data_IF_326611305857
#
_entry.id   IF_326611305857
#
_cell.length_a   1.000
_cell.length_b   1.000
_cell.length_c   1.000
_cell.angle_alpha   90.00
_cell.angle_beta   90.00
_cell.angle_gamma   90.00
#
_symmetry.space_group_name_H-M   'P 1'
#
loop_
_entity.id
_entity.type
_entity.pdbx_description
1 polymer ?
#
# COMPACT_ATOMS: atom_id res chain seq x y z
N UNK A 1 -28.01 13.92 -27.85
CA UNK A 1 -26.92 14.05 -26.43
C UNK A 1 -27.51 13.62 -25.72
N UNK A 2 -27.66 12.56 -25.24
CA UNK A 2 -28.22 12.19 -23.60
C UNK A 2 -28.05 12.63 -22.39
N UNK A 3 -28.44 13.25 -21.45
CA UNK A 3 -27.81 13.78 -20.37
C UNK A 3 -27.33 12.51 -19.03
N UNK A 4 -26.31 13.06 -18.35
CA UNK A 4 -25.79 11.94 -18.05
C UNK A 4 -26.84 11.70 -16.48
N UNK A 5 -27.44 12.33 -15.78
CA UNK A 5 -28.29 12.72 -14.98
C UNK A 5 -29.83 12.06 -15.17
N UNK A 6 -30.21 12.00 -16.17
CA UNK A 6 -31.41 11.62 -16.83
C UNK A 6 -30.98 10.01 -16.64
N UNK A 7 -29.86 9.12 -17.43
CA UNK A 7 -29.46 8.37 -17.42
C UNK A 7 -29.66 7.29 -15.79
N UNK A 8 -28.96 7.99 -14.90
CA UNK A 8 -29.06 7.52 -13.46
C UNK A 8 -30.39 7.52 -12.88
N UNK A 9 -31.86 8.35 -13.38
CA UNK A 9 -32.84 8.88 -13.31
C UNK A 9 -33.69 7.80 -13.59
N UNK A 10 -33.06 6.83 -14.59
CA UNK A 10 -33.84 5.80 -14.83
C UNK A 10 -33.83 4.36 -14.09
N UNK A 11 -34.45 3.28 -13.95
CA UNK A 11 -34.32 2.22 -13.04
C UNK A 11 -33.27 1.32 -14.30
N UNK A 12 -32.67 0.56 -14.29
CA UNK A 12 -32.06 -0.17 -14.76
C UNK A 12 -32.28 -1.39 -16.12
N UNK A 13 -33.64 -1.65 -15.33
CA UNK A 13 -34.37 -2.61 -16.56
C UNK A 13 -35.21 -1.96 -17.58
N UNK A 14 -35.39 -0.29 -17.19
CA UNK A 14 -35.38 0.23 -18.88
C UNK A 14 -34.63 0.58 -19.57
N UNK A 15 -33.08 0.82 -19.00
CA UNK A 15 -31.89 1.13 -19.60
C UNK A 15 -31.55 0.12 -20.93
N UNK A 16 -31.32 0.30 -22.17
CA UNK A 16 -30.20 -0.01 -22.61
C UNK A 16 -29.13 -0.37 -22.82
N UNK A 17 -28.32 -1.55 -23.31
CA UNK A 17 -27.21 -2.08 -23.35
C UNK A 17 -26.24 -1.07 -23.59
N UNK A 18 -25.72 -0.43 -24.09
CA UNK A 18 -25.15 0.70 -24.83
C UNK A 18 -25.41 2.00 -23.14
N UNK A 19 -26.32 2.25 -23.10
CA UNK A 19 -26.87 3.21 -21.80
C UNK A 19 -25.78 2.32 -21.01
N UNK A 20 -26.07 1.96 -20.16
CA UNK A 20 -25.31 0.83 -19.33
C UNK A 20 -23.79 0.76 -19.41
N UNK A 21 -23.22 0.47 -20.44
CA UNK A 21 -21.23 0.95 -21.09
C UNK A 21 -21.17 2.25 -20.57
N UNK A 22 -21.68 3.18 -21.12
CA UNK A 22 -21.80 4.92 -20.83
C UNK A 22 -21.44 4.87 -19.53
N UNK A 23 -22.25 4.59 -18.42
CA UNK A 23 -22.26 4.73 -17.10
C UNK A 23 -20.54 3.98 -16.89
N UNK A 24 -20.81 2.77 -16.93
CA UNK A 24 -19.76 2.03 -16.31
C UNK A 24 -18.49 3.06 -16.95
N UNK A 25 -18.14 3.11 -17.70
CA UNK A 25 -17.08 3.67 -18.42
C UNK A 25 -16.84 5.72 -17.99
N UNK A 26 -18.09 6.10 -17.41
CA UNK A 26 -17.62 7.35 -16.94
C UNK A 26 -17.91 7.13 -15.39
N UNK A 27 -17.99 6.03 -15.01
CA UNK A 27 -18.13 5.68 -13.56
C UNK A 27 -16.28 5.13 -13.36
N UNK A 28 -15.78 4.15 -14.26
CA UNK A 28 -14.14 4.74 -14.78
C UNK A 28 -13.38 5.85 -14.51
N UNK A 29 -13.89 6.65 -15.38
CA UNK A 29 -13.17 7.62 -15.85
C UNK A 29 -13.27 8.78 -14.66
N UNK A 30 -14.51 8.66 -13.40
CA UNK A 30 -14.28 9.76 -12.25
C UNK A 30 -13.43 8.83 -11.52
N UNK A 31 -13.46 7.96 -11.53
CA UNK A 31 -12.38 6.57 -10.35
C UNK A 31 -10.99 7.71 -10.77
N UNK A 32 -10.52 8.17 -11.61
CA UNK A 32 -9.41 8.51 -12.25
C UNK A 32 -8.88 9.98 -11.59
N UNK A 33 -10.64 10.68 -11.56
CA UNK A 33 -10.65 11.95 -11.14
C UNK A 33 -10.64 11.88 -9.30
N UNK A 34 -10.74 11.10 -8.17
CA UNK A 34 -10.48 11.57 -7.18
C UNK A 34 -8.74 11.77 -7.47
N UNK A 35 -8.29 12.57 -6.85
CA UNK A 35 -6.63 13.01 -6.43
C UNK A 35 -6.52 11.60 -5.26
N UNK A 36 -6.11 10.34 -5.70
CA UNK A 36 -5.13 10.02 -4.63
C UNK A 36 -4.12 11.15 -4.12
N UNK A 37 -3.88 11.53 -2.71
CA UNK A 37 -3.10 12.18 -2.98
C UNK A 37 -2.00 11.53 -3.59
N UNK A 38 -0.97 12.34 -4.18
CA UNK A 38 -0.14 11.88 -5.15
C UNK A 38 1.02 12.40 -4.19
N UNK A 39 1.07 11.53 -2.73
CA UNK A 39 2.32 11.92 -2.41
C UNK A 39 3.47 10.85 -2.87
N UNK A 40 4.51 11.58 -3.88
CA UNK A 40 5.23 11.46 -4.53
C UNK A 40 6.28 10.53 -3.41
N UNK A 41 7.37 9.56 -3.76
CA UNK A 41 8.05 8.45 -3.34
C UNK A 41 6.91 7.69 -2.43
N UNK A 42 7.07 6.07 -3.36
CA UNK A 42 6.50 4.88 -3.15
C UNK A 42 7.62 4.66 -1.90
N UNK A 43 7.11 4.89 -0.76
CA UNK A 43 7.75 4.47 0.61
C UNK A 43 7.01 3.87 1.15
N UNK A 44 7.14 2.54 1.22
CA UNK A 44 6.54 1.14 0.85
C UNK A 44 6.49 1.21 2.67
N UNK A 45 5.77 1.45 3.50
CA UNK A 45 5.76 1.37 4.80
C UNK A 45 5.18 -0.39 5.08
N UNK A 46 5.88 -1.35 5.78
CA UNK A 46 5.30 -2.42 6.18
C UNK A 46 5.38 -2.81 7.74
N UNK A 47 4.33 -3.58 7.86
CA UNK A 47 3.58 -3.60 9.14
C UNK A 47 3.84 -4.89 9.83
N UNK A 48 3.96 -4.70 11.25
CA UNK A 48 4.30 -5.21 12.55
C UNK A 48 5.43 -6.67 11.76
N UNK A 49 6.22 -7.73 13.12
CA UNK A 49 6.54 -8.78 12.69
C UNK A 49 6.75 -9.51 11.47
N UNK A 50 5.54 -10.02 10.86
CA UNK A 50 5.23 -10.55 9.36
C UNK A 50 5.63 -9.81 8.64
N UNK A 51 5.06 -8.10 8.37
CA UNK A 51 6.37 -7.62 7.57
C UNK A 51 7.49 -7.38 7.35
N UNK A 52 7.91 -6.95 8.55
CA UNK A 52 9.52 -7.54 8.16
C UNK A 52 10.23 -8.78 7.99
N UNK A 53 9.37 -9.39 8.30
CA UNK A 53 10.03 -10.99 7.67
C UNK A 53 9.60 -11.39 6.12
N UNK A 54 8.73 -9.94 5.51
CA UNK A 54 8.19 -10.76 4.03
C UNK A 54 9.37 -8.78 3.77
N UNK A 55 10.13 -8.27 4.07
CA UNK A 55 10.79 -7.59 3.57
C UNK A 55 12.23 -8.11 3.37
N UNK A 56 12.79 -9.00 4.59
CA UNK A 56 13.63 -9.43 4.28
C UNK A 56 13.82 -10.64 3.93
N UNK A 57 12.56 -11.34 3.44
CA UNK A 57 12.84 -12.90 2.83
C UNK A 57 12.75 -13.56 4.25
N UNK A 58 13.00 -13.38 5.20
CA UNK A 58 13.00 -14.30 6.56
C UNK A 58 12.21 -15.12 7.50
N UNK A 59 12.82 -15.71 8.24
CA UNK A 59 11.92 -16.97 8.58
C UNK A 59 11.14 -15.84 10.30
N UNK A 60 10.10 -15.94 10.66
CA UNK A 60 9.50 -14.92 12.23
C UNK A 60 10.54 -14.97 13.16
N UNK A 61 11.07 -16.40 13.61
CA UNK A 61 12.04 -15.58 14.78
C UNK A 61 13.37 -14.94 14.17
N UNK A 62 13.65 -15.05 12.98
CA UNK A 62 14.72 -14.53 12.31
C UNK A 62 14.41 -12.83 12.15
N UNK A 63 13.21 -12.43 11.95
CA UNK A 63 12.34 -11.15 12.03
C UNK A 63 12.57 -10.56 13.55
N UNK A 64 12.18 -11.70 14.61
CA UNK A 64 12.73 -11.14 15.88
C UNK A 64 13.58 -10.93 16.46
N UNK A 65 15.11 -11.48 15.93
CA UNK A 65 16.12 -11.01 16.58
C UNK A 65 16.63 -9.73 15.77
N UNK A 66 16.16 -9.62 14.23
CA UNK A 66 16.84 -8.26 13.49
C UNK A 66 15.92 -7.18 14.17
N UNK A 67 14.65 -7.57 14.99
CA UNK A 67 13.79 -5.99 15.76
C UNK A 67 14.49 -6.21 17.04
N UNK A 68 14.78 -7.44 17.78
CA UNK A 68 15.68 -7.01 19.46
C UNK A 68 17.34 -6.80 19.12
N UNK A 69 17.81 -7.15 18.15
CA UNK A 69 19.14 -6.84 17.80
C UNK A 69 18.94 -5.11 17.44
N UNK A 70 18.32 -4.18 16.90
CA UNK A 70 18.59 -2.95 16.81
C UNK A 70 19.02 -2.43 15.56
N UNK A 71 19.38 -2.95 14.67
CA UNK A 71 19.69 -2.58 13.57
C UNK A 71 18.93 -1.85 13.05
N UNK A 72 17.47 -1.78 12.71
CA UNK A 72 16.72 -1.28 11.88
C UNK A 72 15.46 -0.08 13.27
N UNK A 73 16.44 -0.02 14.43
CA UNK A 73 15.46 0.93 15.20
C UNK A 73 15.16 2.44 14.56
N UNK A 74 16.10 2.98 13.92
CA UNK A 74 15.77 4.08 13.22
C UNK A 74 14.68 3.81 11.94
N UNK A 75 14.32 3.02 11.43
CA UNK A 75 13.56 2.98 10.33
C UNK A 75 11.76 2.51 11.03
N UNK A 76 11.67 1.74 12.24
CA UNK A 76 10.88 1.05 13.16
C UNK A 76 10.28 2.55 14.21
N UNK A 77 8.81 3.02 13.57
CA UNK A 77 7.72 3.47 14.59
C UNK A 77 7.27 2.74 15.12
N UNK A 78 7.05 2.76 16.68
CA UNK A 78 6.57 1.72 17.41
C UNK A 78 5.31 2.59 18.24
N UNK A 79 4.26 2.52 17.84
CA UNK A 79 2.86 2.94 18.84
C UNK A 79 2.14 1.75 19.13
N UNK A 80 2.87 1.99 20.59
CA UNK A 80 2.31 0.80 21.33
C UNK A 80 2.85 -0.58 21.04
N UNK A 81 1.70 -1.99 21.04
CA UNK A 81 2.12 -2.90 19.76
C UNK A 81 2.19 -2.99 18.58
N UNK A 82 2.00 -2.19 17.96
CA UNK A 82 2.08 -1.54 16.60
C UNK A 82 3.42 -1.15 16.35
N UNK A 83 3.77 -2.14 15.11
CA UNK A 83 5.35 -1.85 14.30
C UNK A 83 5.23 -1.35 13.02
N UNK A 84 5.46 0.23 12.72
CA UNK A 84 5.29 0.59 11.33
C UNK A 84 6.68 0.73 10.80
N UNK A 85 7.07 0.00 9.79
CA UNK A 85 8.73 0.17 9.29
C UNK A 85 8.54 0.83 7.76
N UNK A 86 9.15 1.47 7.79
CA UNK A 86 9.86 2.03 6.55
C UNK A 86 10.82 0.94 5.33
N UNK A 87 10.45 0.99 4.76
CA UNK A 87 10.93 -0.35 3.71
C UNK A 87 12.43 0.38 3.50
N UNK A 88 12.80 1.28 2.45
CA UNK A 88 14.11 1.56 1.78
C UNK A 88 14.63 1.80 3.39
N UNK A 89 14.46 2.58 4.06
CA UNK A 89 15.53 3.32 5.11
C UNK A 89 15.68 1.57 6.09
N UNK A 90 14.70 0.78 6.03
CA UNK A 90 15.22 -1.01 7.21
C UNK A 90 16.17 -1.44 5.52
N UNK A 91 16.18 -1.46 4.34
CA UNK A 91 16.99 -2.30 3.24
C UNK A 91 18.71 -1.66 3.89
N UNK A 92 18.49 0.01 3.67
CA UNK A 92 20.22 0.92 3.26
C UNK A 92 20.69 0.70 5.02
N UNK A 93 19.94 0.45 6.04
CA UNK A 93 20.40 0.06 7.00
C UNK A 93 20.99 -1.50 7.69
N UNK A 94 20.53 -2.15 7.08
CA UNK A 94 20.40 -3.63 6.89
C UNK A 94 21.79 -4.25 5.75
N UNK A 95 21.84 -3.15 4.79
CA UNK A 95 22.66 -3.08 3.81
C UNK A 95 24.34 -2.57 4.74
N UNK A 96 24.45 -1.74 5.46
CA UNK A 96 25.50 -1.72 6.21
C UNK A 96 25.92 -2.94 7.04
N UNK A 97 26.63 -3.79 6.42
CA UNK A 97 27.24 -5.00 6.92
C UNK A 97 28.07 -4.56 7.98
N UNK A 98 27.69 -4.88 9.14
CA UNK A 98 27.95 -4.96 10.92
C UNK A 98 28.86 -5.99 11.61
N UNK A 99 29.23 -7.06 10.17
CA UNK A 99 29.90 -8.07 10.20
C UNK A 99 29.31 -9.77 9.57
N UNK A 100 30.72 -9.38 8.59
CA UNK A 100 30.81 -10.40 8.38
C UNK A 100 31.71 -11.79 9.54
N UNK A 101 31.03 -13.05 8.74
CA UNK A 101 31.91 -13.72 10.22
C UNK A 101 33.35 -13.72 9.70
N UNK A 102 34.43 -13.49 11.29
CA UNK A 102 35.65 -14.24 11.25
C UNK A 102 35.30 -15.89 11.36
#
# INVERSE_FOLDING_TARGET
MQNLQELLSKPVWQMTGEEFIMLSRHASVQTEAQPQPVTDTSRKYVYGIPGIARLFGCSLPTANRIKKSGKIDKAITQIGRKIIVDAELALELAGKKTGGRK
#
